data_IF_715734524261
#
_entry.id   IF_715734524261
#
_cell.length_a   1.000
_cell.length_b   1.000
_cell.length_c   1.000
_cell.angle_alpha   90.00
_cell.angle_beta   90.00
_cell.angle_gamma   90.00
#
_symmetry.space_group_name_H-M   'P 1'
#
loop_
_entity.id
_entity.type
_entity.pdbx_description
1 polymer ?
#
# COMPACT_ATOMS: atom_id res chain seq x y z
N UNK A 1 19.38 -16.28 7.39
CA UNK A 1 18.62 -15.51 8.89
C UNK A 1 17.51 -13.96 8.43
N UNK A 2 15.98 -14.71 8.52
CA UNK A 2 15.11 -14.36 8.09
C UNK A 2 15.23 -12.94 9.26
N UNK A 3 14.98 -11.29 8.92
CA UNK A 3 15.00 -10.05 9.91
C UNK A 3 13.63 -10.48 10.38
N UNK A 4 13.30 -10.22 12.03
CA UNK A 4 11.98 -10.22 11.68
C UNK A 4 11.35 -9.01 11.17
N UNK A 5 9.72 -9.43 11.42
CA UNK A 5 8.80 -8.51 10.66
C UNK A 5 9.04 -6.87 11.06
N UNK A 6 8.61 -6.16 10.97
CA UNK A 6 9.06 -4.57 11.37
C UNK A 6 7.76 -4.15 12.63
N UNK A 7 6.61 -4.86 12.38
CA UNK A 7 5.39 -5.10 13.23
C UNK A 7 5.67 -6.13 13.95
N UNK A 8 6.41 -6.48 15.18
CA UNK A 8 6.37 -7.32 15.90
C UNK A 8 4.76 -7.04 16.87
N UNK A 9 4.37 -8.12 16.86
CA UNK A 9 3.22 -8.36 17.90
C UNK A 9 3.50 -7.01 19.01
N UNK A 10 4.01 -7.22 20.19
CA UNK A 10 4.56 -5.94 20.95
C UNK A 10 4.00 -4.29 20.22
N UNK A 11 4.51 -4.45 19.51
CA UNK A 11 4.37 -3.54 18.05
C UNK A 11 2.89 -3.07 18.02
N UNK A 12 2.60 -4.51 17.64
CA UNK A 12 1.41 -3.87 17.24
C UNK A 12 -0.03 -3.30 18.21
N UNK A 13 0.13 -4.38 19.60
CA UNK A 13 -0.43 -4.26 20.47
C UNK A 13 -0.22 -2.55 20.85
N UNK A 14 1.00 -1.84 20.98
CA UNK A 14 1.40 -0.71 21.06
C UNK A 14 0.13 0.65 20.54
N UNK A 15 0.44 -0.45 19.07
CA UNK A 15 -0.30 0.82 17.92
C UNK A 15 -1.59 0.56 18.07
N UNK A 16 -2.52 -0.74 18.65
CA UNK A 16 -3.77 -0.81 18.46
C UNK A 16 -4.77 0.24 19.72
N UNK A 17 -3.90 0.46 20.77
CA UNK A 17 -3.92 0.79 21.60
C UNK A 17 -3.87 2.78 21.96
N UNK A 18 -2.32 3.06 21.01
CA UNK A 18 -2.49 5.08 20.91
C UNK A 18 -2.88 4.64 19.29
N UNK A 19 -3.26 4.33 18.76
CA UNK A 19 -3.98 4.73 17.32
C UNK A 19 -5.52 5.25 17.46
N UNK A 20 -6.30 5.80 16.75
CA UNK A 20 -7.54 6.18 17.08
C UNK A 20 -8.19 4.94 16.74
N UNK A 21 -9.58 4.85 17.28
CA UNK A 21 -10.37 3.13 17.11
C UNK A 21 -10.55 3.25 15.49
N UNK A 22 -10.18 3.84 14.51
CA UNK A 22 -10.37 3.98 13.15
C UNK A 22 -9.55 2.73 12.68
N UNK A 23 -8.62 2.63 13.47
CA UNK A 23 -7.31 1.93 12.76
C UNK A 23 -7.24 0.20 13.88
N UNK A 24 -7.63 0.56 14.87
CA UNK A 24 -7.96 -0.98 15.34
C UNK A 24 -9.41 -1.24 15.65
N UNK A 25 -10.33 -0.80 15.22
CA UNK A 25 -11.60 -1.32 15.37
C UNK A 25 -12.42 -1.32 13.93
N UNK A 26 -12.32 -2.69 13.17
CA UNK A 26 -13.70 -2.54 11.72
C UNK A 26 -14.48 -2.05 12.17
N UNK A 27 -15.15 -1.11 11.14
CA UNK A 27 -15.81 -0.16 11.20
C UNK A 27 -17.73 -0.77 10.95
N UNK A 28 -18.17 -1.72 12.41
CA UNK A 28 -19.11 -2.29 11.68
C UNK A 28 -20.21 -2.51 10.80
N UNK A 29 -19.65 -3.68 9.97
CA UNK A 29 -20.95 -4.22 9.52
C UNK A 29 -22.01 -4.56 10.14
N UNK A 30 -23.02 -4.16 10.19
CA UNK A 30 -24.48 -4.29 10.96
C UNK A 30 -24.30 -5.80 11.61
N UNK A 31 -24.25 -6.04 12.91
CA UNK A 31 -24.79 -7.26 13.80
C UNK A 31 -25.79 -7.94 12.82
N UNK A 32 -25.91 -9.35 12.68
CA UNK A 32 -27.45 -9.85 12.86
C UNK A 32 -27.60 -10.44 14.26
N UNK A 33 -28.89 -10.25 15.19
CA UNK A 33 -29.27 -10.77 16.15
C UNK A 33 -28.55 -12.08 16.21
N UNK A 34 -27.93 -12.30 17.34
CA UNK A 34 -27.60 -13.91 17.68
C UNK A 34 -27.53 -13.91 19.40
N UNK A 35 -28.45 -14.47 20.01
CA UNK A 35 -28.84 -14.82 21.40
C UNK A 35 -28.07 -16.28 21.88
N UNK A 36 -26.75 -15.82 21.75
CA UNK A 36 -25.97 -17.26 22.02
C UNK A 36 -25.60 -17.18 23.69
N UNK A 37 -25.50 -17.79 24.97
CA UNK A 37 -24.92 -17.68 25.91
C UNK A 37 -23.42 -18.73 26.06
N UNK A 38 -23.00 -18.03 26.73
CA UNK A 38 -21.48 -18.68 27.53
C UNK A 38 -20.32 -19.45 26.40
N UNK A 39 -20.37 -18.22 25.57
CA UNK A 39 -18.56 -18.73 24.96
C UNK A 39 -17.74 -17.04 25.13
N UNK A 40 -18.23 -16.27 25.78
CA UNK A 40 -17.63 -14.97 25.67
C UNK A 40 -16.43 -14.81 26.84
N UNK A 41 -16.10 -15.91 27.68
CA UNK A 41 -14.90 -15.61 28.31
C UNK A 41 -13.89 -15.85 27.36
N UNK A 42 -13.74 -16.89 26.42
CA UNK A 42 -12.60 -17.60 25.78
C UNK A 42 -12.77 -17.01 24.30
N UNK A 43 -13.67 -16.51 23.78
CA UNK A 43 -13.66 -15.73 22.54
C UNK A 43 -13.06 -14.09 22.84
N UNK A 44 -13.28 -13.71 23.92
CA UNK A 44 -12.71 -12.72 24.45
C UNK A 44 -11.18 -12.43 25.07
N UNK A 45 -10.66 -13.94 25.12
CA UNK A 45 -8.89 -14.22 25.80
C UNK A 45 -8.94 -14.71 23.93
N UNK A 46 -9.47 -15.34 23.25
CA UNK A 46 -9.30 -15.47 21.99
C UNK A 46 -9.46 -13.93 21.26
N UNK A 47 -9.77 -13.36 21.18
CA UNK A 47 -9.59 -11.79 21.16
C UNK A 47 -8.35 -10.57 21.63
N UNK A 48 -8.22 -11.22 22.68
CA UNK A 48 -7.15 -10.99 23.84
C UNK A 48 -6.04 -11.54 23.18
N UNK A 49 -5.70 -12.15 22.72
CA UNK A 49 -4.78 -13.27 22.20
C UNK A 49 -4.81 -13.29 20.80
N UNK A 50 -5.35 -12.89 19.99
CA UNK A 50 -5.56 -12.26 18.29
C UNK A 50 -3.94 -11.11 18.40
N UNK A 51 -3.47 -11.95 18.01
CA UNK A 51 -1.76 -10.83 17.77
C UNK A 51 -1.43 -9.51 17.08
N UNK A 52 -2.59 -9.16 16.28
CA UNK A 52 -2.82 -8.26 15.53
C UNK A 52 -4.53 -8.03 15.27
N UNK A 53 -4.79 -7.01 15.31
CA UNK A 53 -6.30 -6.92 15.19
C UNK A 53 -6.52 -7.65 14.05
N UNK A 54 -7.52 -8.77 13.75
CA UNK A 54 -7.74 -9.86 12.92
C UNK A 54 -7.64 -8.94 11.44
N UNK A 55 -8.42 -8.13 10.98
CA UNK A 55 -8.68 -7.67 10.18
C UNK A 55 -7.20 -6.16 9.24
N UNK A 56 -6.12 -6.56 10.30
CA UNK A 56 -5.20 -6.05 9.36
C UNK A 56 -4.49 -6.79 7.97
N UNK A 57 -4.50 -6.56 7.14
CA UNK A 57 -3.83 -6.89 6.35
C UNK A 57 -2.39 -6.39 5.70
N UNK A 58 -1.39 -7.25 5.38
CA UNK A 58 -0.37 -6.45 4.74
C UNK A 58 -0.71 -6.08 3.41
N UNK A 59 -0.08 -4.93 2.96
CA UNK A 59 -0.19 -4.19 1.48
C UNK A 59 0.70 -4.36 1.08
N UNK A 60 1.77 -3.93 1.21
CA UNK A 60 3.45 -4.13 1.07
C UNK A 60 4.05 -4.47 1.87
N UNK A 61 5.10 -4.64 1.26
CA UNK A 61 6.30 -5.54 2.15
C UNK A 61 7.28 -5.01 1.43
N UNK A 62 8.32 -4.24 1.43
CA UNK A 62 9.55 -3.59 0.72
C UNK A 62 10.78 -5.39 0.56
N UNK A 63 10.36 -5.87 1.85
CA UNK A 63 11.42 -6.86 1.73
C UNK A 63 10.98 -7.91 0.91
N UNK A 64 9.59 -7.87 0.50
CA UNK A 64 9.37 -9.51 -0.64
C UNK A 64 9.13 -8.65 -2.08
N UNK A 65 8.30 -7.17 -1.79
CA UNK A 65 8.27 -6.78 -3.22
C UNK A 65 9.46 -5.67 -3.41
N UNK A 66 10.44 -5.75 -2.93
CA UNK A 66 11.52 -4.89 -3.19
C UNK A 66 11.12 -2.72 -3.19
N UNK A 67 12.25 -2.26 -2.61
CA UNK A 67 11.80 -1.06 -2.60
C UNK A 67 11.66 -0.07 -3.62
N UNK A 68 10.75 1.00 -3.49
CA UNK A 68 10.97 1.71 -4.38
C UNK A 68 9.19 2.37 -4.26
N UNK A 69 9.01 3.89 -5.02
CA UNK A 69 7.96 4.77 -5.30
C UNK A 69 7.01 3.78 -6.00
N UNK A 70 7.16 3.13 -7.24
CA UNK A 70 6.31 2.49 -8.11
C UNK A 70 5.90 1.48 -7.85
N UNK A 71 6.53 0.71 -6.65
CA UNK A 71 6.20 -0.53 -6.38
C UNK A 71 4.94 -0.15 -4.53
N UNK A 72 5.63 0.70 -4.07
CA UNK A 72 4.59 1.19 -3.00
C UNK A 72 3.23 1.93 -3.73
N UNK A 73 3.52 2.40 -4.72
CA UNK A 73 1.93 3.16 -5.14
C UNK A 73 1.36 1.66 -5.71
N UNK A 74 1.67 1.03 -6.44
CA UNK A 74 1.41 -0.35 -7.06
C UNK A 74 0.84 -0.92 -5.79
N UNK A 75 0.72 -1.32 -4.50
CA UNK A 75 0.35 -2.07 -3.26
C UNK A 75 -0.63 -1.36 -2.47
N UNK A 76 -0.47 0.20 -2.86
CA UNK A 76 -1.28 1.05 -1.36
C UNK A 76 -2.45 1.86 -2.01
N UNK A 77 -1.96 2.45 -3.54
CA UNK A 77 -3.02 3.89 -3.79
C UNK A 77 -4.29 3.13 -3.93
N UNK A 78 -4.10 1.37 -4.20
CA UNK A 78 -6.17 0.59 -4.63
C UNK A 78 -6.66 0.36 -3.47
N UNK A 79 -6.34 0.87 -2.37
CA UNK A 79 -6.83 0.29 -0.58
C UNK A 79 -7.20 1.84 -0.49
N UNK A 80 -8.99 1.11 -0.36
CA UNK A 80 -9.99 2.27 0.13
C UNK A 80 -9.89 2.91 1.74
N UNK A 81 -9.67 1.88 2.65
CA UNK A 81 -9.60 2.19 3.75
C UNK A 81 -8.12 2.97 4.35
N UNK A 82 -8.64 2.76 5.73
CA UNK A 82 -7.45 3.64 6.63
C UNK A 82 -5.76 2.47 6.52
N UNK A 83 -5.33 3.21 6.53
CA UNK A 83 -3.78 2.32 6.43
C UNK A 83 -2.54 2.84 7.39
N UNK A 84 -1.63 1.79 7.64
CA UNK A 84 -0.41 2.04 8.56
C UNK A 84 0.76 2.05 7.91
N UNK A 85 1.50 3.04 7.64
CA UNK A 85 2.80 2.88 6.70
C UNK A 85 4.09 2.61 7.88
N UNK A 86 4.69 1.26 7.54
CA UNK A 86 5.70 1.47 8.86
C UNK A 86 7.16 2.14 8.07
N UNK A 87 7.58 2.71 8.71
CA UNK A 87 9.87 2.84 8.32
C UNK A 87 10.75 2.34 8.93
N UNK A 88 11.35 1.74 8.59
CA UNK A 88 12.61 1.36 9.18
C UNK A 88 13.59 1.88 8.72
N UNK A 89 14.56 2.63 9.63
CA UNK A 89 16.30 3.49 9.43
C UNK A 89 16.66 2.40 9.67
N UNK A 90 17.84 2.68 8.83
CA UNK A 90 19.54 2.08 9.66
C UNK A 90 20.30 2.36 10.65
N UNK A 91 19.55 3.43 11.53
CA UNK A 91 19.92 3.72 12.48
C UNK A 91 18.77 3.14 13.76
N UNK A 92 18.45 1.81 13.08
CA UNK A 92 16.77 0.81 14.13
C UNK A 92 16.06 1.97 14.27
N UNK A 93 15.81 3.36 13.64
CA UNK A 93 14.22 3.74 14.23
C UNK A 93 13.35 3.06 13.45
N UNK A 94 12.15 3.20 14.08
CA UNK A 94 10.68 2.60 12.83
C UNK A 94 10.22 3.68 13.20
N UNK A 95 9.51 4.08 12.66
CA UNK A 95 8.15 5.24 12.55
C UNK A 95 7.16 4.54 12.21
N UNK A 96 5.55 5.06 12.12
CA UNK A 96 4.45 3.86 11.75
C UNK A 96 3.94 5.87 11.19
N UNK A 97 3.49 5.84 10.15
CA UNK A 97 2.22 7.27 9.53
C UNK A 97 1.32 6.34 9.51
N UNK A 98 0.06 7.00 10.29
CA UNK A 98 -1.22 6.25 9.96
C UNK A 98 -2.30 7.42 9.08
N UNK A 99 -2.19 6.86 8.22
CA UNK A 99 -3.47 7.48 6.83
C UNK A 99 -5.15 6.75 7.52
N UNK A 100 -5.79 8.00 7.56
CA UNK A 100 -7.29 7.17 7.77
C UNK A 100 -8.45 7.29 6.66
N UNK A 101 -7.71 7.24 5.67
CA UNK A 101 -7.93 7.56 4.38
C UNK A 101 -7.03 6.57 3.07
N UNK A 102 -7.71 6.88 2.06
CA UNK A 102 -7.02 6.16 0.98
C UNK A 102 -5.81 6.88 0.55
N UNK A 103 -4.50 6.32 0.14
CA UNK A 103 -3.73 6.99 -0.57
C UNK A 103 -4.05 7.78 -1.49
N UNK A 104 -3.89 9.12 -1.70
CA UNK A 104 -3.81 9.80 -3.46
C UNK A 104 -2.85 10.47 -3.39
N UNK A 105 -2.54 10.70 -5.07
CA UNK A 105 -1.02 11.56 -5.31
C UNK A 105 -1.97 13.25 -5.33
N UNK A 106 -0.99 13.85 -4.55
CA UNK A 106 -1.67 15.52 -4.68
C UNK A 106 -0.11 16.32 -4.48
N UNK A 107 -0.61 17.54 -4.84
CA UNK A 107 0.74 18.32 -4.75
C UNK A 107 0.30 19.26 -3.04
N UNK A 108 -0.53 19.66 -2.87
CA UNK A 108 -1.44 19.85 -1.51
C UNK A 108 -1.39 18.72 -1.01
N UNK A 109 -0.80 19.22 0.59
CA UNK A 109 -1.15 18.18 1.80
C UNK A 109 -2.65 17.93 2.23
N UNK A 110 -2.89 16.50 2.61
CA UNK A 110 -4.07 16.29 2.62
C UNK A 110 -4.60 15.29 4.25
N UNK A 111 -5.08 14.58 4.16
CA UNK A 111 -5.48 13.74 6.20
C UNK A 111 -6.55 14.58 6.64
N UNK A 112 -7.38 13.58 7.46
CA UNK A 112 -8.50 14.27 8.24
C UNK A 112 -7.64 14.14 9.83
N UNK A 113 -7.97 14.73 10.92
CA UNK A 113 -7.98 14.99 12.43
C UNK A 113 -6.86 13.79 12.92
N UNK A 114 -7.59 12.45 12.36
CA UNK A 114 -6.91 11.19 12.60
C UNK A 114 -5.67 10.74 11.97
N UNK A 115 -5.34 11.12 11.11
CA UNK A 115 -4.23 11.38 10.70
C UNK A 115 -3.07 11.10 11.51
N UNK A 116 -1.81 10.45 12.03
CA UNK A 116 -0.87 10.95 12.59
C UNK A 116 0.38 9.99 12.44
N UNK A 117 1.67 10.63 13.56
CA UNK A 117 2.60 10.30 12.99
C UNK A 117 3.74 10.11 14.56
N UNK A 118 3.77 8.42 14.34
CA UNK A 118 4.21 7.87 15.76
C UNK A 118 5.87 7.44 15.27
N UNK A 119 6.61 7.52 16.53
CA UNK A 119 7.74 7.14 16.60
C UNK A 119 7.70 5.46 17.47
N UNK A 120 7.66 4.40 16.83
CA UNK A 120 7.69 3.24 17.49
C UNK A 120 9.16 3.08 18.57
N UNK A 121 10.51 3.09 18.07
CA UNK A 121 11.67 2.62 18.02
C UNK A 121 12.56 4.18 17.81
N UNK A 122 13.64 3.79 19.11
CA UNK A 122 13.81 3.10 19.84
C UNK A 122 13.03 3.34 21.15
N UNK A 123 11.96 4.88 21.47
CA UNK A 123 10.89 5.23 22.51
C UNK A 123 10.13 5.74 21.68
N UNK A 124 9.01 4.76 22.11
CA UNK A 124 7.33 5.03 21.58
C UNK A 124 6.96 6.42 21.47
N UNK A 125 6.78 7.05 21.04
CA UNK A 125 6.24 8.60 21.08
C UNK A 125 4.92 8.58 20.20
N UNK A 126 3.69 9.26 20.52
CA UNK A 126 3.40 10.32 19.24
C UNK A 126 3.73 11.17 19.00
N UNK A 127 4.45 11.60 17.84
CA UNK A 127 5.55 12.45 17.42
C UNK A 127 3.95 13.84 17.18
N UNK A 128 3.36 13.25 16.28
CA UNK A 128 1.94 14.85 16.01
C UNK A 128 1.02 13.96 15.53
N UNK A 129 -0.33 14.71 15.73
CA UNK A 129 -1.59 14.33 15.18
C UNK A 129 -2.78 15.18 14.40
N UNK A 130 -2.64 15.57 13.48
CA UNK A 130 -3.34 16.57 12.78
C UNK A 130 -3.70 16.24 11.70
N UNK A 131 -5.02 17.18 10.61
CA UNK A 131 -5.15 17.63 9.72
C UNK A 131 -4.72 17.91 8.87
N UNK A 132 -4.82 17.46 7.72
CA UNK A 132 -3.61 17.81 6.24
C UNK A 132 -2.18 18.04 6.79
N UNK A 133 -1.86 16.85 7.16
CA UNK A 133 -0.13 16.44 7.85
C UNK A 133 0.09 15.52 6.55
N UNK A 134 -0.69 14.58 5.53
CA UNK A 134 -0.17 13.81 4.74
C UNK A 134 0.14 14.18 3.07
N UNK A 135 1.18 14.04 2.56
CA UNK A 135 1.44 14.56 1.17
C UNK A 135 2.04 12.97 0.55
N UNK A 136 1.66 13.20 -0.86
CA UNK A 136 2.04 12.31 -1.72
C UNK A 136 2.59 12.80 -2.92
N UNK A 137 4.07 13.03 -3.45
CA UNK A 137 3.69 13.70 -4.72
C UNK A 137 5.18 12.71 -5.80
N UNK A 138 4.37 12.43 -7.27
CA UNK A 138 5.49 12.13 -7.85
C UNK A 138 5.88 12.34 -9.02
N UNK A 139 4.87 12.46 -9.96
CA UNK A 139 4.71 13.30 -11.17
C UNK A 139 5.37 14.59 -11.21
N UNK A 140 4.13 15.44 -10.53
CA UNK A 140 3.89 17.34 -10.53
C UNK A 140 5.49 17.42 -10.26
N UNK A 141 6.06 18.52 -11.10
CA UNK A 141 7.62 18.80 -11.28
C UNK A 141 6.98 20.18 -10.52
N UNK A 142 7.94 20.92 -9.81
CA UNK A 142 8.35 22.21 -9.37
C UNK A 142 7.92 22.08 -7.84
N UNK A 143 7.08 20.76 -7.72
CA UNK A 143 6.62 20.75 -6.29
C UNK A 143 7.66 19.04 -5.95
N UNK A 144 7.49 19.35 -4.65
CA UNK A 144 8.38 18.32 -4.32
C UNK A 144 7.89 16.64 -3.80
N UNK A 145 9.04 15.52 -4.34
CA UNK A 145 8.66 14.79 -4.52
C UNK A 145 8.76 13.46 -3.63
N UNK A 146 8.18 12.71 -3.32
CA UNK A 146 8.32 11.50 -2.36
C UNK A 146 7.24 11.80 -1.47
N UNK A 147 7.12 10.81 -0.75
CA UNK A 147 6.01 10.46 0.89
C UNK A 147 6.77 11.66 2.03
N UNK A 148 5.60 12.43 2.26
CA UNK A 148 5.84 13.23 3.00
C UNK A 148 4.66 13.27 4.33
N UNK A 149 4.68 13.63 5.68
CA UNK A 149 4.36 13.66 6.94
C UNK A 149 4.38 15.00 7.57
N UNK A 150 3.98 15.63 8.02
CA UNK A 150 3.89 16.69 9.13
C UNK A 150 2.78 17.92 8.97
N UNK A 151 2.41 18.38 10.31
CA UNK A 151 1.51 19.33 9.83
C UNK A 151 1.58 20.98 8.78
N UNK A 152 3.30 20.81 9.03
CA UNK A 152 4.07 22.00 8.41
C UNK A 152 4.45 21.40 7.59
N UNK A 153 3.85 22.17 6.15
CA UNK A 153 5.00 21.66 4.84
C UNK A 153 5.82 22.31 4.78
N UNK A 154 6.64 23.01 5.18
CA UNK A 154 8.25 23.86 4.94
C UNK A 154 8.90 23.06 5.76
N UNK A 155 8.60 22.57 6.88
CA UNK A 155 8.82 21.74 8.11
C UNK A 155 8.37 20.38 8.05
N UNK A 156 8.24 19.21 7.35
CA UNK A 156 7.64 18.11 7.77
C UNK A 156 8.68 17.02 8.59
N UNK A 157 7.48 16.66 9.05
CA UNK A 157 8.31 15.45 10.76
C UNK A 157 9.19 14.41 9.74
N UNK A 158 8.15 13.68 8.70
CA UNK A 158 9.04 12.42 8.38
C UNK A 158 8.71 13.19 6.59
N UNK A 159 10.03 12.74 6.03
CA UNK A 159 9.99 13.24 4.70
C UNK A 159 10.59 11.68 3.96
N UNK A 160 10.05 10.78 3.03
CA UNK A 160 10.63 9.91 2.16
C UNK A 160 10.91 10.82 0.78
N UNK A 161 12.34 10.60 0.05
CA UNK A 161 12.62 10.61 -0.85
C UNK A 161 12.01 10.34 -2.48
N UNK A 162 12.07 10.59 -3.43
CA UNK A 162 11.57 10.01 -4.52
C UNK A 162 12.33 8.68 -4.56
N UNK A 163 13.22 8.03 -4.17
CA UNK A 163 13.47 6.83 -4.83
C UNK A 163 13.29 5.49 -3.66
N UNK A 164 12.60 6.24 -2.81
CA UNK A 164 12.48 5.52 -1.69
C UNK A 164 13.32 4.66 -1.09
N UNK A 165 14.80 5.27 -0.84
CA UNK A 165 15.72 4.68 -0.28
C UNK A 165 16.90 6.05 1.00
N UNK A 166 15.52 6.48 0.94
CA UNK A 166 16.16 8.03 2.40
C UNK A 166 15.08 8.77 2.92
N UNK A 167 15.14 8.35 4.31
CA UNK A 167 13.96 9.43 5.24
C UNK A 167 14.53 10.25 6.04
N UNK A 168 14.15 11.49 5.70
CA UNK A 168 14.56 12.67 6.84
C UNK A 168 13.43 13.19 7.81
N UNK A 169 14.40 12.39 9.10
CA UNK A 169 13.04 12.91 10.54
C UNK A 169 13.86 13.86 10.96
N UNK A 170 12.91 15.11 11.21
CA UNK A 170 13.36 16.36 11.63
C UNK A 170 14.35 16.87 11.03
N UNK A 171 14.35 16.90 9.87
CA UNK A 171 15.76 17.31 9.00
C UNK A 171 17.12 16.65 9.01
N UNK A 172 16.96 15.56 9.33
CA UNK A 172 18.06 14.30 9.97
C UNK A 172 17.84 13.64 8.95
N UNK A 173 18.90 13.16 7.47
CA UNK A 173 18.64 12.03 6.77
C UNK A 173 19.05 11.01 7.67
N UNK A 174 18.33 9.82 7.28
CA UNK A 174 18.88 8.10 7.52
C UNK A 174 18.50 7.54 6.22
N UNK A 175 19.54 6.71 5.95
CA UNK A 175 18.59 5.53 4.83
C UNK A 175 17.91 4.58 5.42
N UNK A 176 16.97 4.53 5.05
CA UNK A 176 15.38 4.36 4.62
C UNK A 176 15.76 1.84 4.33
N UNK A 177 15.56 1.11 5.46
CA UNK A 177 16.20 -0.20 5.09
C UNK A 177 14.78 -1.00 4.89
N UNK A 178 13.76 -0.45 5.36
CA UNK A 178 12.02 -1.38 5.20
C UNK A 178 10.98 -0.29 4.99
N UNK A 179 10.19 -0.47 4.34
CA UNK A 179 8.73 -0.22 4.28
C UNK A 179 7.90 -1.22 4.36
N UNK A 180 6.75 -1.81 5.47
CA UNK A 180 5.32 -2.33 5.54
C UNK A 180 4.48 -1.03 5.64
N UNK A 181 3.38 -1.48 4.95
CA UNK A 181 2.14 -0.81 4.57
C UNK A 181 0.97 -1.74 5.30
N UNK A 182 0.35 -1.90 6.04
CA UNK A 182 -0.92 -2.54 6.50
C UNK A 182 -1.78 -1.81 6.14
N UNK A 183 -3.29 -2.54 5.70
CA UNK A 183 -4.62 -1.71 5.85
C UNK A 183 -5.35 -2.66 7.02
N UNK A 184 -5.83 -1.58 7.50
CA UNK A 184 -6.48 -1.26 8.67
C UNK A 184 -8.22 -1.58 8.57
N UNK A 185 -8.83 -1.33 7.27
CA UNK A 185 -9.76 -1.44 7.03
C UNK A 185 -10.41 -2.86 7.13
N UNK A 186 -12.12 -2.74 6.59
CA UNK A 186 -12.95 -4.15 6.51
C UNK A 186 -12.35 -4.96 5.13
N UNK A 187 -13.07 -6.12 5.86
CA UNK A 187 -12.36 -7.19 5.14
C UNK A 187 -13.12 -7.25 3.42
N UNK A 188 -14.26 -6.23 3.40
CA UNK A 188 -14.71 -6.07 1.88
C UNK A 188 -13.90 -4.67 1.01
N UNK A 189 -13.14 -4.07 1.88
CA UNK A 189 -12.19 -2.80 1.09
C UNK A 189 -10.74 -4.01 0.89
N UNK A 190 -10.35 -4.76 1.31
CA UNK A 190 -9.37 -5.83 1.10
C UNK A 190 -10.22 -6.65 -0.17
N UNK A 191 -11.30 -7.04 0.00
CA UNK A 191 -11.69 -7.84 -1.55
C UNK A 191 -11.78 -6.90 -2.53
N UNK A 192 -12.11 -5.67 -2.52
CA UNK A 192 -12.12 -4.52 -3.58
C UNK A 192 -10.44 -4.72 -3.97
N UNK A 193 -9.76 -4.09 -3.55
CA UNK A 193 -8.72 -4.08 -3.58
C UNK A 193 -8.03 -5.35 -4.41
N UNK A 194 -8.36 -6.67 -3.65
CA UNK A 194 -7.94 -7.83 -4.96
C UNK A 194 -8.25 -8.12 -6.07
N UNK A 195 -9.58 -7.45 -5.92
CA UNK A 195 -10.81 -7.59 -7.79
C UNK A 195 -10.42 -6.42 -8.20
N UNK A 196 -10.11 -5.30 -8.01
CA UNK A 196 -9.05 -4.11 -8.59
C UNK A 196 -7.92 -4.58 -9.22
N UNK A 197 -6.89 -5.19 -8.47
CA UNK A 197 -5.72 -5.99 -8.94
C UNK A 197 -5.69 -7.13 -9.94
N UNK A 198 -6.94 -7.86 -9.58
CA UNK A 198 -7.59 -9.11 -10.53
C UNK A 198 -7.66 -8.41 -12.45
N UNK A 199 -8.22 -7.46 -11.86
CA UNK A 199 -8.76 -6.82 -13.08
C UNK A 199 -7.74 -5.92 -14.01
N UNK A 200 -6.52 -5.15 -13.37
CA UNK A 200 -5.18 -4.50 -13.77
C UNK A 200 -4.37 -5.77 -14.04
N UNK A 201 -4.57 -6.32 -13.29
CA UNK A 201 -3.50 -7.84 -14.28
C UNK A 201 -4.34 -8.55 -15.17
N UNK A 202 -5.24 -9.04 -15.74
CA UNK A 202 -6.44 -9.48 -16.58
C UNK A 202 -5.73 -8.18 -18.23
N UNK A 203 -6.08 -6.86 -17.76
CA UNK A 203 -5.67 -5.92 -18.48
C UNK A 203 -4.41 -5.72 -18.58
N UNK A 204 -3.45 -6.17 -17.92
CA UNK A 204 -2.23 -5.66 -18.43
C UNK A 204 -1.94 -6.86 -19.32
N UNK A 205 -2.61 -8.22 -19.12
CA UNK A 205 -2.26 -9.45 -20.23
C UNK A 205 -3.01 -9.70 -21.56
N UNK A 206 -4.11 -8.58 -21.65
CA UNK A 206 -5.27 -8.26 -22.59
C UNK A 206 -4.28 -7.38 -23.80
N UNK A 207 -3.79 -6.60 -23.17
CA UNK A 207 -2.93 -5.31 -23.76
C UNK A 207 -1.33 -5.95 -24.04
N UNK A 208 -1.14 -6.92 -23.50
CA UNK A 208 0.41 -7.98 -23.92
C UNK A 208 -0.15 -8.34 -25.13
N UNK A 209 -0.73 -8.82 -25.54
CA UNK A 209 -2.01 -10.08 -25.75
C UNK A 209 -1.76 -8.93 -27.43
N UNK A 210 -1.21 -8.60 -28.23
CA UNK A 210 -1.23 -7.80 -29.61
C UNK A 210 -1.79 -8.69 -30.40
N UNK A 211 -2.96 -8.84 -29.85
CA UNK A 211 -4.08 -9.58 -31.03
C UNK A 211 -3.70 -8.73 -32.75
N UNK A 212 -2.95 -9.35 -33.70
CA UNK A 212 -2.58 -8.90 -34.79
C UNK A 212 -3.99 -9.25 -35.43
N UNK A 213 -4.16 -8.17 -36.00
CA UNK A 213 -5.76 -8.05 -36.81
C UNK A 213 -5.57 -8.89 -38.25
N UNK A 214 -6.76 -9.44 -38.39
CA UNK A 214 -6.16 -9.78 -40.11
C UNK A 214 -6.09 -9.24 -40.92
N UNK A 215 -6.31 -7.67 -41.19
CA UNK A 215 -6.33 -6.56 -41.75
C UNK A 215 -4.87 -5.76 -41.85
N UNK A 216 -4.35 -6.27 -40.44
CA UNK A 216 -2.72 -6.12 -40.03
C UNK A 216 -1.62 -6.84 -40.12
N UNK A 217 -2.00 -8.35 -40.48
CA UNK A 217 -1.65 -9.41 -41.29
C UNK A 217 -0.95 -8.89 -42.84
N UNK A 218 -2.25 -8.51 -42.75
CA UNK A 218 -1.97 -8.45 -44.75
C UNK A 218 -0.42 -7.42 -45.26
N UNK A 219 -0.33 -6.40 -44.32
CA UNK A 219 1.13 -5.85 -44.78
C UNK A 219 1.99 -5.95 -43.27
N UNK A 220 1.97 -7.05 -43.00
CA UNK A 220 3.38 -6.88 -41.95
C UNK A 220 4.28 -8.25 -42.59
N UNK A 221 6.08 -7.49 -42.78
CA UNK A 221 7.21 -7.91 -43.15
C UNK A 221 7.47 -9.31 -43.27
N UNK A 222 6.58 -10.24 -42.24
CA UNK A 222 6.88 -11.37 -41.85
C UNK A 222 5.65 -12.40 -42.95
N UNK A 223 5.00 -11.84 -43.19
CA UNK A 223 4.30 -12.50 -44.39
C UNK A 223 5.29 -12.60 -45.78
N UNK A 224 5.98 -11.89 -45.43
CA UNK A 224 7.16 -12.30 -47.35
C UNK A 224 8.25 -12.68 -47.11
N UNK A 225 8.13 -12.95 -45.54
CA UNK A 225 9.29 -13.71 -45.45
C UNK A 225 9.19 -15.31 -45.44
N UNK A 226 7.82 -15.36 -44.57
CA UNK A 226 6.74 -16.96 -44.57
C UNK A 226 6.60 -17.65 -46.75
N UNK A 227 6.35 -16.57 -47.34
CA UNK A 227 6.25 -16.62 -48.77
C UNK A 227 7.44 -17.62 -49.15
N UNK A 228 8.62 -16.43 -49.14
CA UNK A 228 9.73 -17.09 -49.34
C UNK A 228 10.80 -17.99 -48.44
N UNK A 229 9.84 -18.74 -47.70
CA UNK A 229 10.16 -19.86 -46.65
C UNK A 229 8.96 -20.67 -47.38
N UNK A 230 8.43 -21.13 -48.05
CA UNK A 230 7.39 -22.23 -49.20
C UNK A 230 6.73 -22.32 -48.28
N UNK A 231 5.72 -21.45 -47.67
CA UNK A 231 4.69 -22.03 -46.80
C UNK A 231 3.21 -21.67 -47.29
N UNK A 232 2.42 -22.72 -47.98
CA UNK A 232 1.36 -22.04 -48.57
C UNK A 232 0.09 -21.36 -48.03
N UNK A 233 -0.60 -20.39 -48.81
CA UNK A 233 -1.75 -19.39 -47.67
C UNK A 233 -2.76 -20.27 -48.02
N UNK A 234 -3.33 -20.44 -46.91
CA UNK A 234 -4.94 -21.11 -47.10
C UNK A 234 -6.01 -20.28 -47.25
N UNK A 235 -6.02 -19.01 -47.54
CA UNK A 235 -7.42 -17.91 -47.82
C UNK A 235 -7.49 -17.34 -49.04
N UNK A 236 -7.00 -17.61 -50.51
CA UNK A 236 -7.45 -17.66 -51.45
C UNK A 236 -8.68 -18.65 -51.95
N UNK A 237 -9.64 -18.99 -51.05
CA UNK A 237 -10.98 -19.07 -51.40
C UNK A 237 -11.26 -18.55 -52.66
N UNK A 238 -11.23 -18.57 -53.67
CA UNK A 238 -11.58 -18.11 -54.98
C UNK A 238 -13.28 -17.86 -54.84
N UNK A 239 -13.76 -16.31 -55.38
CA UNK A 239 -14.63 -15.66 -55.78
C UNK A 239 -15.78 -14.59 -55.16
#
# INVERSE_FOLDING_TARGET
MTEPPLLPVSLAWLLAGALPPLYSKPVKAASPSDSGVNLASQAFMAKLLSVVPSHWALLYDSREHGLGMNRFLHHVLSYKGPTLVLLRSEEGHVFCIGSPCEWKESHQYWGTPESCVIKLLPKFSLIEKGPKMLYLNTAIRGYPKGLRAGSDPRNPIISVDESFDRVNYQKIPYGLVFIEVWGCGDQQSRQVQLDIKKWQVKEAERQRQVKLSAADWIDHPDRYLLELAGRPQYNNSAN
#
